data_IF_466809778336
#
_entry.id   IF_466809778336
#
_cell.length_a   1.000
_cell.length_b   1.000
_cell.length_c   1.000
_cell.angle_alpha   90.00
_cell.angle_beta   90.00
_cell.angle_gamma   90.00
#
_symmetry.space_group_name_H-M   'P 1'
#
loop_
_entity.id
_entity.type
_entity.pdbx_description
1 polymer ?
#
# COMPACT_ATOMS: atom_id res chain seq x y z
N UNK A 1 9.74 16.75 11.18
CA UNK A 1 9.88 15.83 12.97
C UNK A 1 8.41 15.30 13.13
N UNK A 2 7.37 16.22 13.67
CA UNK A 2 6.27 15.48 14.45
C UNK A 2 5.83 15.54 13.32
N UNK A 3 5.54 15.89 11.90
CA UNK A 3 4.60 15.44 10.89
C UNK A 3 5.01 14.74 9.93
N UNK A 4 6.58 14.31 10.11
CA UNK A 4 7.68 12.38 9.88
C UNK A 4 7.29 11.71 10.57
N UNK A 5 6.98 11.88 12.28
CA UNK A 5 6.43 11.15 12.93
C UNK A 5 5.03 10.48 12.39
N UNK A 6 4.16 11.49 12.02
CA UNK A 6 3.00 10.81 12.20
C UNK A 6 2.37 10.29 10.65
N UNK A 7 3.68 10.86 9.99
CA UNK A 7 3.42 9.91 8.46
C UNK A 7 3.89 9.11 8.36
N UNK A 8 5.26 8.42 9.20
CA UNK A 8 5.60 6.76 9.42
C UNK A 8 4.80 6.49 9.89
N UNK A 9 4.04 6.61 11.36
CA UNK A 9 3.02 5.83 11.76
C UNK A 9 1.91 5.51 10.91
N UNK A 10 1.48 6.74 9.86
CA UNK A 10 0.23 6.25 9.22
C UNK A 10 0.69 5.36 8.39
N UNK A 11 1.95 5.09 7.81
CA UNK A 11 1.96 4.56 6.79
C UNK A 11 2.20 2.57 7.06
N UNK A 12 2.87 2.49 8.47
CA UNK A 12 2.76 1.49 8.90
C UNK A 12 1.58 1.07 9.64
N UNK A 13 0.45 1.52 10.00
CA UNK A 13 -0.42 1.37 10.69
C UNK A 13 -1.27 1.14 8.72
N UNK A 14 -1.56 1.90 7.87
CA UNK A 14 -1.57 1.38 6.24
C UNK A 14 -1.33 -0.13 6.29
N UNK A 15 -0.12 -0.34 6.10
CA UNK A 15 0.82 -1.39 5.81
C UNK A 15 0.53 -2.95 6.38
N UNK A 16 0.33 -2.53 7.80
CA UNK A 16 0.01 -3.52 8.86
C UNK A 16 -1.54 -3.92 8.70
N UNK A 17 -2.12 -3.15 7.91
CA UNK A 17 -3.76 -3.60 7.45
C UNK A 17 -3.83 -4.56 6.41
N UNK A 18 -2.76 -3.87 5.37
CA UNK A 18 -2.47 -4.63 3.89
C UNK A 18 -2.00 -6.04 4.20
N UNK A 19 -1.04 -6.21 5.23
CA UNK A 19 -0.08 -7.57 5.30
C UNK A 19 -1.53 -8.55 6.11
N UNK A 20 -2.18 -7.74 6.82
CA UNK A 20 -3.17 -8.86 7.56
C UNK A 20 -4.14 -9.12 6.88
N UNK A 21 -4.88 -8.22 5.82
CA UNK A 21 -6.12 -8.80 4.99
C UNK A 21 -5.17 -9.42 3.36
N UNK A 22 -4.53 -9.32 3.25
CA UNK A 22 -3.38 -10.00 2.22
C UNK A 22 -1.83 -10.46 2.31
N UNK A 23 -2.14 -11.24 3.58
CA UNK A 23 -0.95 -11.91 3.81
C UNK A 23 -0.01 -12.45 2.47
N UNK A 24 1.28 -13.00 2.39
CA UNK A 24 1.76 -13.43 1.56
C UNK A 24 3.49 -13.02 1.36
N UNK A 25 4.27 -13.68 0.00
CA UNK A 25 5.47 -12.97 -0.36
C UNK A 25 5.51 -12.98 -1.79
N UNK A 26 4.69 -12.46 -2.31
CA UNK A 26 4.32 -12.55 -4.10
C UNK A 26 4.58 -11.21 -4.13
N UNK A 27 4.47 -10.06 -3.66
CA UNK A 27 4.56 -8.79 -3.75
C UNK A 27 5.25 -8.08 -2.45
N UNK A 28 6.32 -7.11 -3.08
CA UNK A 28 6.93 -6.25 -1.89
C UNK A 28 6.23 -4.80 -2.58
N UNK A 29 5.84 -4.34 -0.95
CA UNK A 29 4.72 -2.95 -1.22
C UNK A 29 6.54 -2.18 -0.76
N UNK A 30 6.59 -0.71 -0.96
CA UNK A 30 7.90 -0.40 -0.66
C UNK A 30 7.25 0.63 -0.64
N UNK A 31 7.19 1.66 0.77
CA UNK A 31 7.21 3.28 1.24
C UNK A 31 8.15 3.82 1.16
N UNK A 32 9.09 4.10 0.47
CA UNK A 32 10.48 4.54 1.27
C UNK A 32 9.81 6.22 1.67
N UNK A 33 10.72 6.59 2.76
CA UNK A 33 11.92 6.01 3.47
C UNK A 33 11.47 5.12 4.05
N UNK A 34 9.86 5.17 5.11
CA UNK A 34 9.35 4.61 5.75
C UNK A 34 9.43 3.03 6.18
N UNK A 35 8.91 2.20 5.30
CA UNK A 35 8.95 1.29 5.84
C UNK A 35 8.68 -0.11 3.96
N UNK A 36 8.53 -1.67 4.17
CA UNK A 36 8.62 -2.30 3.09
C UNK A 36 7.89 -3.50 3.18
N UNK A 37 7.19 -4.34 3.02
CA UNK A 37 6.51 -5.02 3.39
C UNK A 37 6.06 -6.24 2.25
N UNK A 38 5.93 -7.45 2.87
CA UNK A 38 5.78 -8.59 1.64
C UNK A 38 4.20 -8.89 1.86
N UNK A 39 3.14 -9.13 0.54
CA UNK A 39 2.43 -8.89 1.13
C UNK A 39 2.04 -9.90 -0.23
N UNK A 40 0.44 -10.08 -0.50
CA UNK A 40 -0.77 -10.82 -1.47
C UNK A 40 0.41 -12.41 -1.59
N UNK A 41 -0.61 -13.64 -1.55
CA UNK A 41 0.00 -15.06 -1.48
C UNK A 41 -0.48 -14.90 -3.16
N UNK A 42 0.99 -16.19 -3.57
CA UNK A 42 1.07 -16.18 -5.14
C UNK A 42 2.68 -16.91 -5.41
N UNK A 43 2.89 -17.02 -6.35
CA UNK A 43 4.48 -17.11 -6.72
C UNK A 43 5.32 -16.54 -6.12
N UNK A 44 6.40 -17.27 -5.60
CA UNK A 44 7.51 -16.43 -5.04
C UNK A 44 8.45 -17.26 -6.22
N UNK A 45 9.75 -16.36 -6.18
CA UNK A 45 11.20 -16.80 -6.65
C UNK A 45 11.49 -17.85 -5.44
N UNK A 46 12.49 -19.21 -6.09
CA UNK A 46 13.51 -19.71 -5.41
C UNK A 46 14.00 -19.05 -3.89
N UNK A 47 14.29 -17.97 -4.35
CA UNK A 47 15.17 -17.33 -3.05
C UNK A 47 14.70 -17.01 -2.30
N UNK A 48 12.83 -16.80 -2.60
CA UNK A 48 12.07 -16.06 -1.85
C UNK A 48 11.89 -14.13 -1.56
N UNK A 49 12.61 -14.09 -2.82
CA UNK A 49 12.34 -13.38 -3.15
C UNK A 49 11.04 -12.54 -4.02
N UNK A 50 9.93 -11.55 -3.91
CA UNK A 50 8.82 -11.47 -4.78
C UNK A 50 9.33 -11.23 -5.87
N UNK A 51 8.75 -11.93 -6.67
CA UNK A 51 8.38 -11.31 -8.28
C UNK A 51 7.71 -10.14 -8.71
N UNK A 52 6.71 -9.26 -7.83
CA UNK A 52 6.51 -8.20 -8.44
C UNK A 52 7.05 -7.32 -7.02
N UNK A 53 7.00 -6.08 -7.54
CA UNK A 53 7.62 -5.05 -6.62
C UNK A 53 6.52 -3.57 -6.78
N UNK A 54 6.05 -3.33 -6.05
CA UNK A 54 5.33 -1.93 -5.96
C UNK A 54 5.84 -0.90 -5.38
N UNK A 55 6.31 0.35 -5.63
CA UNK A 55 6.61 1.18 -4.88
C UNK A 55 6.04 2.76 -5.01
N UNK A 56 5.59 3.73 -3.85
CA UNK A 56 5.25 4.54 -3.89
C UNK A 56 5.84 5.48 -2.90
N UNK A 57 5.48 6.92 -2.89
CA UNK A 57 5.76 7.76 -1.87
C UNK A 57 4.79 7.39 -0.62
N UNK A 58 4.83 8.29 0.69
CA UNK A 58 3.98 7.97 1.61
C UNK A 58 2.76 8.94 0.91
N UNK A 59 2.76 10.22 0.69
CA UNK A 59 1.63 10.80 -0.07
C UNK A 59 0.65 9.88 -0.91
N UNK A 60 1.48 9.48 -1.87
CA UNK A 60 0.83 8.82 -2.94
C UNK A 60 0.00 7.61 -2.03
N UNK A 61 0.30 7.18 -1.56
CA UNK A 61 -0.38 6.03 -0.46
C UNK A 61 -1.53 6.31 -0.06
N UNK A 62 -1.70 6.96 0.88
CA UNK A 62 -2.51 8.26 0.98
C UNK A 62 -3.67 8.58 0.10
N UNK A 63 -3.10 9.42 -0.96
CA UNK A 63 -4.23 9.59 -1.86
C UNK A 63 -4.81 8.28 -2.60
N UNK A 64 -4.04 7.24 -2.47
CA UNK A 64 -4.32 6.33 -3.11
C UNK A 64 -5.75 5.80 -2.63
N UNK A 65 -5.59 5.45 -0.97
CA UNK A 65 -6.63 4.57 -0.38
C UNK A 65 -7.98 5.93 -0.15
N UNK A 66 -7.73 7.21 -0.64
CA UNK A 66 -8.60 8.23 -0.37
C UNK A 66 -9.63 7.76 -1.73
N UNK A 67 -8.75 7.30 -2.65
CA UNK A 67 -9.24 7.09 -4.30
C UNK A 67 -8.63 6.14 -5.02
N UNK A 68 -9.29 4.78 -4.50
CA UNK A 68 -8.07 3.78 -5.30
C UNK A 68 -8.23 3.49 -7.08
N UNK A 69 -9.31 4.23 -7.46
CA UNK A 69 -9.70 4.31 -8.97
C UNK A 69 -8.40 4.92 -9.52
N UNK A 70 -7.38 5.52 -8.58
CA UNK A 70 -6.48 6.77 -9.01
C UNK A 70 -4.93 5.90 -9.73
N UNK A 71 -5.02 4.07 -9.48
CA UNK A 71 -3.89 3.52 -9.43
C UNK A 71 -3.61 3.77 -10.90
N UNK A 72 -4.15 3.51 -12.20
CA UNK A 72 -3.59 3.68 -13.24
C UNK A 72 -2.95 5.19 -13.20
N UNK A 73 -3.79 6.16 -12.77
CA UNK A 73 -3.30 7.60 -13.57
C UNK A 73 -2.23 7.74 -12.52
N UNK A 74 -2.33 7.03 -11.68
CA UNK A 74 -0.69 7.22 -10.96
C UNK A 74 0.32 6.78 -11.24
N UNK A 75 0.13 5.46 -11.68
CA UNK A 75 1.23 4.66 -12.96
C UNK A 75 1.60 5.31 -14.08
N UNK A 76 0.89 5.97 -14.83
CA UNK A 76 1.19 6.94 -16.34
C UNK A 76 1.49 7.87 -15.54
N UNK A 77 1.85 8.71 -14.67
CA UNK A 77 2.18 10.03 -13.89
C UNK A 77 3.69 9.63 -13.41
N UNK A 78 3.81 8.65 -12.73
CA UNK A 78 5.05 7.76 -12.41
C UNK A 78 4.93 7.62 -10.98
N UNK A 79 3.99 8.16 -10.06
CA UNK A 79 3.92 8.50 -9.02
C UNK A 79 3.92 6.67 -8.10
N UNK A 80 3.40 6.04 -9.22
CA UNK A 80 2.98 4.61 -8.96
C UNK A 80 4.18 3.94 -9.63
N UNK A 81 5.42 3.34 -9.50
CA UNK A 81 6.21 2.71 -9.75
C UNK A 81 6.01 0.72 -9.81
N UNK A 82 5.32 0.06 -10.58
CA UNK A 82 4.77 -1.32 -10.67
C UNK A 82 5.61 -2.28 -11.86
N UNK A 83 6.10 -3.00 -10.99
CA UNK A 83 6.74 -4.01 -11.94
C UNK A 83 6.86 -5.59 -11.37
N UNK A 84 6.35 -6.69 -12.64
CA UNK A 84 6.02 -8.32 -12.22
C UNK A 84 4.57 -7.86 -12.83
N UNK A 85 4.09 -9.48 -13.40
CA UNK A 85 2.86 -9.36 -13.80
C UNK A 85 1.88 -9.34 -12.91
N UNK A 86 1.94 -9.77 -11.96
CA UNK A 86 0.65 -9.35 -10.67
C UNK A 86 0.87 -8.15 -9.85
N UNK A 87 1.35 -6.79 -10.28
CA UNK A 87 1.49 -5.90 -9.73
C UNK A 87 0.48 -4.55 -9.43
N UNK A 88 -0.97 -4.79 -10.22
CA UNK A 88 -1.73 -4.04 -9.70
C UNK A 88 -2.76 -4.35 -9.00
N UNK A 89 -2.46 -3.12 -7.76
CA UNK A 89 -2.92 -3.59 -6.55
C UNK A 89 -4.38 -2.75 -6.48
N UNK A 90 -5.07 -2.29 -7.45
CA UNK A 90 -6.39 -1.23 -7.52
C UNK A 90 -7.41 -2.54 -6.24
N UNK A 91 -7.53 -3.71 -6.76
CA UNK A 91 -8.50 -3.95 -5.90
C UNK A 91 -8.17 -4.15 -4.38
N UNK A 92 -7.03 -4.63 -4.16
CA UNK A 92 -5.97 -4.61 -2.63
C UNK A 92 -6.95 -3.53 -1.74
N UNK A 93 -6.09 -2.29 -2.66
CA UNK A 93 -6.54 -1.28 -2.21
C UNK A 93 -8.27 -0.43 -2.19
N UNK A 94 -8.88 -0.79 -2.94
CA UNK A 94 -10.62 -0.90 -2.64
C UNK A 94 -11.02 -1.54 -1.34
N UNK A 95 -10.13 -2.93 -1.19
CA UNK A 95 -10.54 -3.55 -0.19
C UNK A 95 -10.13 -3.13 1.27
N UNK A 96 -8.63 -2.13 1.06
CA UNK A 96 -8.07 -2.01 2.27
C UNK A 96 -8.97 -0.76 2.77
N UNK A 97 -9.00 -0.12 1.76
CA UNK A 97 -9.68 1.52 2.15
C UNK A 97 -10.98 1.35 2.51
N UNK A 98 -11.74 0.77 2.06
CA UNK A 98 -13.32 -0.39 2.89
C UNK A 98 -13.63 -0.67 4.14
N UNK A 99 -11.67 -1.55 4.74
CA UNK A 99 -11.28 -1.79 5.98
C UNK A 99 -11.11 -0.94 6.97
N UNK A 100 -10.68 0.52 6.43
CA UNK A 100 -10.00 1.22 7.60
C UNK A 100 -11.10 2.05 7.48
N UNK A 101 -11.98 2.88 6.39
CA UNK A 101 -13.37 3.36 6.48
C UNK A 101 -14.34 2.96 8.01
N UNK A 102 -14.83 1.52 7.38
CA UNK A 102 -15.35 0.75 8.37
C UNK A 102 -14.99 0.72 10.04
N UNK A 103 -13.43 0.47 10.06
CA UNK A 103 -12.92 0.32 11.38
C UNK A 103 -13.13 1.31 12.38
N UNK A 104 -12.86 2.54 12.20
CA UNK A 104 -12.26 3.55 12.67
C UNK A 104 -13.48 4.28 12.70
N UNK A 105 -14.71 4.48 12.08
CA UNK A 105 -15.68 5.55 11.91
C UNK A 105 -15.16 6.43 11.17
N UNK A 106 -14.20 6.24 10.73
CA UNK A 106 -13.55 6.13 9.45
C UNK A 106 -12.07 6.40 9.89
N UNK A 107 -10.97 6.37 9.64
CA UNK A 107 -9.78 6.74 10.13
C UNK A 107 -9.56 8.15 9.38
N UNK A 108 -10.16 8.25 8.85
CA UNK A 108 -9.99 9.59 8.13
C UNK A 108 -10.65 10.82 8.84
N UNK A 109 -11.77 10.44 9.37
CA UNK A 109 -12.36 11.17 10.09
C UNK A 109 -11.61 12.04 11.35
N UNK A 110 -11.03 10.78 12.11
CA UNK A 110 -10.34 11.49 12.85
C UNK A 110 -9.25 12.57 12.74
N UNK A 111 -8.97 12.88 11.40
CA UNK A 111 -7.93 13.24 11.28
C UNK A 111 -8.52 15.10 11.45
N UNK A 112 -9.50 15.34 10.94
CA UNK A 112 -10.20 16.50 11.16
C UNK A 112 -10.52 17.57 12.49
#
# INVERSE_FOLDING_TARGET
MKQELEIKNQVKHILTVVKKFSPGKSVELRIPPYAAIQCIAGVTHRRGTPPNVVEMSAETLIKLLENPSQWHEFCDIGLISASGTNSNLTDLFFEVSKLMNSEVGSWYGKQI
#
